data_IF_594342785957
#
_entry.id   IF_594342785957
#
_cell.length_a   1.000
_cell.length_b   1.000
_cell.length_c   1.000
_cell.angle_alpha   90.00
_cell.angle_beta   90.00
_cell.angle_gamma   90.00
#
_symmetry.space_group_name_H-M   'P 1'
#
loop_
_entity.id
_entity.type
_entity.pdbx_description
1 polymer ?
#
# COMPACT_ATOMS: atom_id res chain seq x y z
N UNK A 1 -8.18 31.16 3.41
CA UNK A 1 -8.21 29.17 3.45
C UNK A 1 -7.73 28.40 3.59
N UNK A 2 -8.38 27.67 4.42
CA UNK A 2 -7.79 26.36 4.81
C UNK A 2 -7.90 25.86 3.69
N UNK A 3 -6.27 24.99 2.98
CA UNK A 3 -6.12 24.38 2.28
C UNK A 3 -6.58 22.71 2.86
N UNK A 4 -7.44 21.67 1.98
CA UNK A 4 -7.87 21.01 2.70
C UNK A 4 -6.28 19.76 2.82
N UNK A 5 -6.41 18.98 3.60
CA UNK A 5 -5.14 18.00 3.49
C UNK A 5 -5.13 17.49 2.58
N UNK A 6 -3.87 17.23 1.71
CA UNK A 6 -3.98 16.31 0.55
C UNK A 6 -3.70 15.00 0.86
N UNK A 7 -4.04 14.57 2.24
CA UNK A 7 -3.99 13.39 2.71
C UNK A 7 -5.25 13.16 3.40
N UNK A 8 -5.80 12.09 3.34
CA UNK A 8 -6.94 11.46 4.43
C UNK A 8 -6.33 11.52 5.80
N UNK A 9 -7.38 11.44 6.48
CA UNK A 9 -7.08 12.09 7.91
C UNK A 9 -6.20 9.98 8.73
N UNK A 10 -5.48 10.11 8.93
CA UNK A 10 -5.12 8.44 9.90
C UNK A 10 -5.89 8.47 10.69
N UNK A 11 -7.11 8.19 11.22
CA UNK A 11 -8.14 8.20 12.24
C UNK A 11 -8.84 6.98 12.03
N UNK A 12 -8.86 6.06 12.85
CA UNK A 12 -10.11 4.68 12.25
C UNK A 12 -11.32 4.77 11.80
N UNK A 13 -12.04 4.19 11.65
CA UNK A 13 -13.74 4.80 11.52
C UNK A 13 -14.31 4.14 12.84
N UNK A 14 -14.81 5.07 13.49
CA UNK A 14 -15.97 4.32 14.59
C UNK A 14 -15.88 2.48 14.83
N UNK A 15 -16.06 1.73 15.32
CA UNK A 15 -16.40 0.54 15.89
C UNK A 15 -17.63 -0.04 15.53
N UNK A 16 -18.06 -0.90 14.93
CA UNK A 16 -19.61 -1.51 14.79
C UNK A 16 -19.86 -2.09 16.01
N UNK A 17 -20.94 -1.78 15.95
CA UNK A 17 -21.70 -2.58 17.19
C UNK A 17 -22.28 -4.23 16.70
N UNK A 18 -21.88 -4.58 15.89
CA UNK A 18 -22.49 -5.63 14.80
C UNK A 18 -20.92 -6.26 14.81
N UNK A 19 -20.54 -7.60 15.18
CA UNK A 19 -19.36 -7.92 15.33
C UNK A 19 -18.84 -8.42 13.93
N UNK A 20 -19.84 -8.86 12.96
CA UNK A 20 -18.80 -8.99 11.80
C UNK A 20 -18.79 -7.95 10.97
N UNK A 21 -19.06 -6.64 10.80
CA UNK A 21 -19.05 -5.39 10.69
C UNK A 21 -17.91 -5.10 11.43
N UNK A 22 -17.51 -5.13 12.78
CA UNK A 22 -16.49 -4.28 13.39
C UNK A 22 -14.95 -5.38 13.07
N UNK A 23 -15.53 -6.89 12.57
CA UNK A 23 -14.19 -7.46 12.28
C UNK A 23 -13.84 -7.30 11.15
N UNK A 24 -14.20 -6.60 9.99
CA UNK A 24 -14.42 -6.25 8.58
C UNK A 24 -13.44 -4.90 8.53
N UNK A 25 -14.28 -4.07 9.49
CA UNK A 25 -13.54 -2.96 9.66
C UNK A 25 -11.62 -3.10 10.35
N UNK A 26 -11.73 -4.15 11.41
CA UNK A 26 -10.30 -4.53 11.90
C UNK A 26 -9.36 -4.87 10.63
N UNK A 27 -9.95 -5.48 9.35
CA UNK A 27 -9.25 -6.06 9.00
C UNK A 27 -8.88 -4.88 7.59
N UNK A 28 -9.84 -3.86 7.34
CA UNK A 28 -9.87 -2.57 6.48
C UNK A 28 -9.05 -1.81 7.34
N UNK A 29 -8.75 -1.58 8.21
CA UNK A 29 -7.87 -0.81 9.16
C UNK A 29 -5.89 -1.52 9.04
N UNK A 30 -5.56 -2.49 9.45
CA UNK A 30 -4.95 -2.72 8.95
C UNK A 30 -4.18 -2.81 7.20
N UNK A 31 -5.11 -2.89 6.32
CA UNK A 31 -5.30 -3.34 5.03
C UNK A 31 -4.80 -1.31 4.52
N UNK A 32 -5.01 -0.38 5.18
CA UNK A 32 -4.75 1.02 4.96
C UNK A 32 -3.59 1.93 4.67
N UNK A 33 -2.41 1.26 5.46
CA UNK A 33 -0.99 1.68 5.23
C UNK A 33 -0.84 1.40 3.22
N UNK A 34 -1.07 0.02 3.12
CA UNK A 34 -0.94 -0.58 1.78
C UNK A 34 -1.86 -0.03 0.89
N UNK A 35 -3.06 -0.02 1.21
CA UNK A 35 -4.12 0.84 0.15
C UNK A 35 -3.67 2.19 0.14
N UNK A 36 -3.22 2.70 0.65
CA UNK A 36 -2.84 4.36 0.66
C UNK A 36 -1.12 4.21 -0.04
N UNK A 37 -0.54 3.49 -0.02
CA UNK A 37 0.62 2.91 -0.91
C UNK A 37 0.25 3.56 -2.34
N UNK A 38 -0.31 1.86 -2.24
CA UNK A 38 -1.18 1.81 -4.04
C UNK A 38 -1.91 2.95 -4.63
N UNK A 39 -2.74 2.88 -3.94
CA UNK A 39 -3.24 4.70 -4.67
C UNK A 39 -2.47 5.66 -4.71
N UNK A 40 -1.36 5.56 -4.11
CA UNK A 40 -0.07 6.93 -4.98
C UNK A 40 0.65 6.41 -5.75
N UNK A 41 1.30 5.01 -5.90
CA UNK A 41 1.67 4.48 -6.86
C UNK A 41 0.94 4.59 -8.30
N UNK A 42 -0.66 4.68 -7.96
CA UNK A 42 -1.37 4.13 -9.14
C UNK A 42 -1.89 5.84 -9.44
N UNK A 43 -1.62 7.02 -8.57
CA UNK A 43 -1.57 8.11 -9.46
C UNK A 43 -0.03 8.24 -10.05
N UNK A 44 1.35 8.13 -9.82
CA UNK A 44 2.34 7.90 -10.17
C UNK A 44 2.42 7.17 -11.20
N UNK A 45 1.98 5.90 -11.78
CA UNK A 45 1.65 5.40 -12.81
C UNK A 45 1.15 5.77 -13.94
N UNK A 46 -0.20 6.41 -13.57
CA UNK A 46 -1.04 7.58 -14.55
C UNK A 46 -0.10 8.68 -14.98
N UNK A 47 0.86 9.19 -14.14
CA UNK A 47 1.28 10.00 -14.70
C UNK A 47 2.33 9.53 -15.45
N UNK A 48 2.81 8.47 -15.42
CA UNK A 48 4.19 8.21 -16.47
C UNK A 48 3.29 7.10 -17.55
N UNK A 49 2.20 6.62 -17.28
CA UNK A 49 1.63 6.86 -18.67
C UNK A 49 0.72 8.00 -19.57
N UNK A 50 0.49 9.14 -19.16
CA UNK A 50 0.14 10.33 -19.28
C UNK A 50 2.01 10.88 -20.12
N UNK A 51 3.01 10.89 -19.80
CA UNK A 51 4.23 11.12 -20.07
C UNK A 51 4.81 9.91 -21.61
N UNK A 52 4.30 8.79 -20.98
CA UNK A 52 4.99 8.01 -21.67
C UNK A 52 3.90 7.45 -23.10
N UNK A 53 2.53 8.46 -23.26
CA UNK A 53 1.97 8.65 -24.59
C UNK A 53 2.58 8.93 -25.76
N UNK A 54 4.42 9.50 -25.70
CA UNK A 54 5.45 9.78 -26.57
C UNK A 54 6.17 8.20 -26.95
N UNK A 55 6.01 7.26 -26.25
CA UNK A 55 6.63 6.29 -26.51
C UNK A 55 5.92 4.82 -26.37
N UNK A 56 5.28 3.95 -26.81
CA UNK A 56 4.44 2.80 -26.85
C UNK A 56 4.75 1.53 -26.23
N UNK A 57 6.51 1.58 -26.29
CA UNK A 57 7.08 0.22 -25.87
C UNK A 57 7.51 0.17 -24.49
N UNK A 58 7.61 1.16 -23.69
CA UNK A 58 8.61 1.54 -22.70
C UNK A 58 7.39 1.38 -21.51
N UNK A 59 6.94 -0.13 -20.73
CA UNK A 59 6.84 -0.06 -19.77
C UNK A 59 7.37 0.07 -18.34
N UNK A 60 6.70 0.96 -17.53
CA UNK A 60 7.20 1.29 -16.62
C UNK A 60 7.15 -0.19 -15.57
N UNK A 61 8.37 -0.42 -14.68
CA UNK A 61 7.77 -1.12 -13.71
C UNK A 61 8.52 -0.93 -12.09
N UNK A 62 7.85 -1.13 -11.04
CA UNK A 62 8.56 -1.00 -9.71
C UNK A 62 8.80 -1.41 -9.14
N UNK A 63 9.71 -1.53 -8.16
CA UNK A 63 10.47 -2.11 -7.17
C UNK A 63 10.28 -1.54 -5.75
N UNK A 64 9.64 -1.91 -5.23
CA UNK A 64 9.78 -1.59 -3.84
C UNK A 64 11.15 -2.16 -3.00
N UNK A 65 11.47 -1.14 -2.56
CA UNK A 65 13.12 -1.50 -1.85
C UNK A 65 12.95 -2.70 -0.19
N UNK A 66 11.63 -2.56 -0.05
CA UNK A 66 11.54 -3.58 1.34
C UNK A 66 10.01 -2.94 1.89
N UNK A 67 9.05 -4.77 2.62
CA UNK A 67 8.14 -4.91 2.69
C UNK A 67 8.32 -4.55 4.05
N UNK A 68 9.32 -4.41 5.09
CA UNK A 68 9.07 -3.70 6.46
C UNK A 68 9.05 -2.83 6.45
N UNK A 69 7.68 -2.21 7.25
CA UNK A 69 7.32 -0.94 7.54
C UNK A 69 7.66 -0.29 8.46
N UNK A 70 8.99 -0.67 9.04
CA UNK A 70 10.20 0.34 10.04
C UNK A 70 11.29 0.28 9.60
N UNK A 71 11.85 0.05 8.33
CA UNK A 71 12.79 0.06 7.08
C UNK A 71 12.98 1.35 6.76
N UNK A 72 14.37 1.88 6.41
CA UNK A 72 13.90 3.17 5.82
C UNK A 72 13.71 3.24 4.48
N UNK A 73 14.00 1.99 3.63
CA UNK A 73 13.28 1.58 2.49
C UNK A 73 11.46 1.41 1.89
N UNK A 74 10.53 1.57 3.12
CA UNK A 74 9.38 1.07 3.33
C UNK A 74 8.91 2.05 1.96
N UNK A 75 9.27 3.33 1.95
CA UNK A 75 8.74 4.63 0.78
C UNK A 75 9.35 4.53 -0.07
N UNK A 76 10.58 3.62 -0.65
CA UNK A 76 11.08 3.90 -2.17
C UNK A 76 10.79 2.46 -2.78
N UNK A 77 10.53 3.01 -3.86
CA UNK A 77 10.67 2.24 -5.57
C UNK A 77 11.33 2.61 -6.31
N UNK A 78 12.19 1.60 -6.46
CA UNK A 78 12.94 2.04 -8.36
C UNK A 78 12.22 2.01 -9.24
N UNK A 79 12.35 2.62 -10.21
CA UNK A 79 11.69 2.66 -11.52
C UNK A 79 12.85 2.02 -12.34
N UNK A 80 12.21 0.98 -13.10
CA UNK A 80 13.09 -0.04 -14.16
C UNK A 80 11.99 0.19 -15.42
N UNK A 81 12.76 0.34 -16.46
CA UNK A 81 12.07 -0.71 -18.04
C UNK A 81 11.74 -2.22 -17.85
N UNK A 82 11.10 -2.70 -19.13
CA UNK A 82 11.29 -3.96 -19.35
C UNK A 82 12.16 -4.48 -19.23
N UNK A 83 12.82 -4.47 -20.04
CA UNK A 83 14.38 -5.00 -20.04
C UNK A 83 14.98 -5.19 -19.12
N UNK A 84 15.16 -4.34 -17.91
CA UNK A 84 15.90 -4.08 -16.68
C UNK A 84 15.13 -5.17 -15.70
N UNK A 85 13.74 -5.17 -15.86
CA UNK A 85 12.79 -5.78 -15.08
C UNK A 85 12.60 -7.48 -15.55
N UNK A 86 12.51 -7.57 -16.71
CA UNK A 86 12.90 -9.16 -17.26
C UNK A 86 14.06 -9.54 -16.78
N UNK A 87 15.41 -8.95 -16.87
CA UNK A 87 16.40 -9.19 -15.94
C UNK A 87 16.65 -9.49 -14.16
N UNK A 88 15.75 -8.72 -13.54
CA UNK A 88 15.10 -8.46 -12.70
C UNK A 88 14.59 -9.74 -11.90
N UNK A 89 13.77 -9.97 -12.56
CA UNK A 89 12.55 -11.50 -12.98
C UNK A 89 13.32 -12.30 -12.61
N UNK A 90 14.11 -12.55 -13.97
CA UNK A 90 15.08 -14.01 -14.21
C UNK A 90 16.03 -14.48 -13.39
N UNK A 91 17.07 -13.10 -12.90
CA UNK A 91 17.56 -13.12 -11.41
C UNK A 91 17.45 -13.90 -10.25
N UNK A 92 15.89 -13.93 -9.85
CA UNK A 92 15.02 -14.44 -9.00
C UNK A 92 15.38 -13.53 -7.68
N UNK A 93 15.76 -12.41 -7.82
CA UNK A 93 15.84 -11.57 -6.96
C UNK A 93 15.05 -10.68 -6.40
N UNK A 94 14.27 -10.46 -7.15
CA UNK A 94 12.53 -9.58 -6.92
C UNK A 94 11.59 -10.91 -6.60
N UNK A 95 10.70 -10.18 -5.91
CA UNK A 95 9.35 -11.10 -5.66
C UNK A 95 8.46 -9.69 -5.70
N UNK A 96 7.17 -10.37 -6.17
CA UNK A 96 5.66 -9.58 -6.32
C UNK A 96 5.41 -9.42 -4.77
N UNK A 97 4.93 -8.25 -4.81
CA UNK A 97 4.99 -7.53 -3.08
C UNK A 97 3.28 -7.44 -3.30
N UNK A 98 2.50 -8.72 -2.74
CA UNK A 98 1.58 -8.91 -2.69
C UNK A 98 0.44 -7.75 -2.08
N UNK A 99 1.01 -6.66 -1.26
CA UNK A 99 0.51 -5.80 -0.38
C UNK A 99 0.16 -4.72 -1.22
N UNK A 100 0.79 -4.37 -2.09
CA UNK A 100 0.85 -3.36 -2.78
C UNK A 100 0.17 -3.68 -4.42
N UNK A 101 0.38 -4.62 -5.25
CA UNK A 101 0.11 -4.80 -6.12
C UNK A 101 -1.05 -5.45 -6.53
N UNK A 102 -1.85 -4.89 -7.56
CA UNK A 102 -3.18 -4.89 -7.67
C UNK A 102 -3.23 -5.24 -8.92
N UNK A 103 -3.54 -6.43 -10.12
CA UNK A 103 -3.28 -6.52 -11.67
C UNK A 103 -4.72 -5.95 -12.02
N UNK A 104 -6.23 -5.55 -11.34
CA UNK A 104 -6.80 -5.29 -11.95
C UNK A 104 -7.03 -3.84 -12.59
N UNK A 105 -6.00 -3.01 -11.35
CA UNK A 105 -6.12 -2.07 -11.41
C UNK A 105 -5.14 -1.59 -12.49
N UNK A 106 -4.18 -2.87 -12.75
CA UNK A 106 -2.97 -2.10 -13.80
C UNK A 106 -1.96 -2.30 -13.09
N UNK A 107 -1.73 -1.99 -11.54
CA UNK A 107 -0.73 -1.59 -10.39
C UNK A 107 0.50 -3.50 -10.30
N UNK A 108 1.59 -3.19 -10.97
CA UNK A 108 2.45 -4.47 -11.01
C UNK A 108 3.72 -4.12 -9.72
N UNK A 109 3.82 -4.38 -8.40
CA UNK A 109 4.76 -4.04 -7.77
C UNK A 109 5.57 -5.19 -7.73
N UNK A 110 7.08 -4.87 -7.45
CA UNK A 110 7.51 -6.18 -6.85
C UNK A 110 8.47 -5.59 -5.69
N UNK A 111 9.13 -6.28 -5.23
CA UNK A 111 9.87 -5.77 -3.93
C UNK A 111 11.27 -7.42 -3.90
N UNK A 112 12.20 -6.48 -3.67
CA UNK A 112 13.78 -6.85 -3.81
C UNK A 112 13.42 -7.76 -2.24
N UNK A 113 13.96 -9.25 -2.55
CA UNK A 113 14.03 -10.35 -1.39
C UNK A 113 14.63 -10.04 -0.15
N UNK A 114 16.15 -9.53 -0.27
CA UNK A 114 16.76 -8.79 0.15
C UNK A 114 17.39 -7.44 -0.03
N UNK A 115 18.11 -6.78 1.20
CA UNK A 115 19.10 -5.52 0.85
C UNK A 115 20.17 -5.95 -0.28
N UNK A 116 20.74 -7.05 -0.03
CA UNK A 116 22.06 -7.79 -0.95
C UNK A 116 21.66 -7.80 -2.14
N UNK A 117 20.34 -8.47 -2.54
CA UNK A 117 19.53 -8.58 -3.71
C UNK A 117 19.51 -7.37 -4.46
N UNK A 118 19.22 -5.93 -3.84
CA UNK A 118 19.04 -5.02 -4.28
C UNK A 118 20.37 -4.39 -4.59
N UNK A 119 21.26 -4.29 -3.91
CA UNK A 119 22.95 -3.35 -3.92
C UNK A 119 23.38 -4.65 -4.95
N UNK A 120 23.44 -6.34 -5.53
CA UNK A 120 23.87 -6.98 -6.66
C UNK A 120 22.87 -6.51 -7.71
N UNK A 121 21.17 -6.47 -7.61
CA UNK A 121 20.66 -5.93 -9.13
C UNK A 121 21.57 -4.30 -9.02
N UNK A 122 21.41 -3.58 -8.53
CA UNK A 122 22.13 -1.97 -9.10
C UNK A 122 23.32 -2.30 -10.27
N UNK A 123 24.16 -3.64 -9.74
CA UNK A 123 25.76 -3.77 -10.75
C UNK A 123 24.80 -3.87 -12.09
N UNK A 124 23.90 -4.84 -12.07
CA UNK A 124 23.24 -5.40 -13.46
C UNK A 124 22.17 -5.00 -14.02
N UNK A 125 21.31 -4.15 -13.32
CA UNK A 125 19.75 -3.19 -14.02
C UNK A 125 20.25 -1.53 -13.70
N UNK A 126 19.61 -0.82 -14.80
CA UNK A 126 19.79 0.70 -14.78
C UNK A 126 18.55 0.71 -13.99
N UNK A 127 18.22 1.23 -13.00
CA UNK A 127 16.92 2.23 -11.81
C UNK A 127 17.31 3.57 -13.36
N UNK A 128 16.16 3.71 -13.09
CA UNK A 128 15.72 4.84 -14.40
C UNK A 128 15.34 5.88 -13.11
N UNK A 129 14.81 6.15 -12.44
CA UNK A 129 14.03 7.27 -11.61
C UNK A 129 14.21 6.21 -10.01
N UNK A 130 14.12 6.97 -9.18
CA UNK A 130 13.33 6.66 -7.32
C UNK A 130 12.00 7.56 -7.24
N UNK A 131 10.95 6.61 -7.03
CA UNK A 131 9.61 7.27 -6.66
C UNK A 131 9.82 7.19 -4.78
N UNK A 132 9.23 8.18 -4.10
CA UNK A 132 9.74 8.75 -2.74
C UNK A 132 8.26 8.63 -2.28
N UNK A 133 7.74 8.25 -1.91
CA UNK A 133 6.06 8.54 -1.18
C UNK A 133 6.13 9.76 -0.41
N UNK A 134 5.47 10.77 -0.60
CA UNK A 134 5.51 12.22 -0.07
C UNK A 134 5.27 12.09 1.57
N UNK A 135 5.87 13.00 1.86
CA UNK A 135 6.22 13.15 3.64
C UNK A 135 4.91 13.09 4.25
N UNK A 136 4.43 13.99 3.94
CA UNK A 136 2.59 13.93 4.69
C UNK A 136 1.76 12.49 4.49
N UNK A 137 2.08 11.69 3.50
CA UNK A 137 1.49 10.36 3.27
C UNK A 137 2.22 9.50 4.34
N UNK A 138 3.60 9.89 4.13
CA UNK A 138 4.50 8.54 5.08
C UNK A 138 4.26 8.76 6.84
N UNK A 139 4.08 10.22 7.11
CA UNK A 139 3.13 10.62 8.47
C UNK A 139 1.96 10.14 8.51
N UNK A 140 1.39 9.99 7.91
CA UNK A 140 -0.46 9.48 7.82
C UNK A 140 -0.18 7.90 7.96
N UNK A 141 0.76 7.23 7.08
CA UNK A 141 0.70 5.90 7.39
C UNK A 141 1.49 5.27 8.58
N UNK A 142 2.39 5.91 8.96
CA UNK A 142 3.33 6.01 10.04
C UNK A 142 2.15 6.14 11.25
N UNK A 143 1.64 6.85 11.58
CA UNK A 143 0.31 6.81 12.21
C UNK A 143 -0.72 5.97 12.51
N UNK A 144 -1.31 5.40 11.25
CA UNK A 144 -2.04 4.45 11.17
C UNK A 144 -1.19 3.06 11.66
N UNK A 145 -0.05 2.55 11.03
CA UNK A 145 0.65 1.64 11.69
C UNK A 145 0.95 1.63 13.68
N UNK A 146 1.55 2.82 14.22
CA UNK A 146 0.93 3.27 15.28
C UNK A 146 -0.21 2.81 16.08
N UNK A 147 -1.12 3.26 15.24
CA UNK A 147 -2.67 3.48 15.94
C UNK A 147 -3.24 1.64 15.76
N UNK A 148 -3.53 2.05 16.78
CA UNK A 148 -4.96 0.23 17.04
C UNK A 148 -5.93 0.41 16.82
N UNK A 149 -6.68 -0.29 16.27
CA UNK A 149 -8.14 -0.37 15.81
C UNK A 149 -8.96 -0.33 17.01
N UNK A 150 -9.65 0.23 17.87
CA UNK A 150 -10.59 0.72 18.81
C UNK A 150 -11.48 -0.51 19.16
N UNK A 151 -11.42 -1.54 20.53
CA UNK A 151 -11.69 -2.59 21.03
C UNK A 151 -13.07 -2.77 20.59
N UNK A 152 -13.34 -4.12 20.17
CA UNK A 152 -14.80 -4.38 20.48
C UNK A 152 -15.74 -4.09 21.49
N UNK A 153 -16.93 -3.14 21.55
CA UNK A 153 -17.98 -2.61 22.12
C UNK A 153 -19.10 -3.22 21.69
N UNK A 154 -19.78 -4.96 22.80
CA UNK A 154 -21.03 -4.74 22.31
C UNK A 154 -22.11 -4.30 21.96
N UNK A 155 -23.06 -3.95 21.26
CA UNK A 155 -24.28 -2.95 21.13
C UNK A 155 -25.61 -3.95 22.27
N UNK A 156 -26.52 -3.00 22.71
CA UNK A 156 -27.17 -3.64 23.21
C UNK A 156 -28.10 -4.86 22.83
N UNK A 157 -28.12 -5.96 23.62
CA UNK A 157 -27.93 -7.26 22.78
C UNK A 157 -29.51 -6.91 21.92
N UNK A 158 -30.65 -6.76 20.92
CA UNK A 158 -31.74 -6.54 20.55
C UNK A 158 -32.33 -7.50 20.79
N UNK A 159 -32.18 -8.58 20.97
CA UNK A 159 -32.68 -10.07 21.29
C UNK A 159 -33.03 -10.08 23.03
N UNK A 160 -32.99 -9.72 24.15
CA UNK A 160 -32.92 -9.51 24.77
C UNK A 160 -34.26 -8.42 25.56
N UNK A 161 -34.51 -7.93 24.44
CA UNK A 161 -36.30 -6.73 24.66
C UNK A 161 -37.30 -8.00 24.16
N UNK A 162 -36.87 -9.11 23.89
CA UNK A 162 -38.34 -10.25 23.63
C UNK A 162 -38.53 -11.14 24.33
N UNK A 163 -37.64 -10.60 25.99
CA UNK A 163 -37.83 -11.90 26.60
C UNK A 163 -38.84 -11.33 27.93
N UNK A 164 -38.75 -10.21 27.80
CA UNK A 164 -39.33 -9.22 28.25
C UNK A 164 -41.32 -9.48 28.46
N UNK A 165 -41.63 -9.50 27.52
CA UNK A 165 -43.06 -9.58 27.02
C UNK A 165 -43.97 -10.84 27.27
N UNK A 166 -43.22 -12.15 27.70
CA UNK A 166 -44.13 -12.76 28.28
C UNK A 166 -44.06 -13.62 29.22
N UNK A 167 -43.87 -12.83 30.06
CA UNK A 167 -44.21 -12.68 31.64
C UNK A 167 -45.45 -11.70 32.05
#
# INVERSE_FOLDING_TARGET
MCQKPNVLPPVPPKPSKDKFIYDLQVQSWKAEPYDRMRLYIQAVTQRFVQELEANPFGGKYFIHWTTDPNAEGFFKFDVVDRDNYNEAARSGKILIDSDITEQEEGIEVYVYKTLEAKEELAKTILVQDVVVVPGELQDAIKVILATPFPPYEPGPNRYEGLKRIRE
#
